data_IF_486032835799
#
_entry.id   IF_486032835799
#
_cell.length_a   1.000
_cell.length_b   1.000
_cell.length_c   1.000
_cell.angle_alpha   90.00
_cell.angle_beta   90.00
_cell.angle_gamma   90.00
#
_symmetry.space_group_name_H-M   'P 1'
#
loop_
_entity.id
_entity.type
_entity.pdbx_description
1 polymer ?
#
# COMPACT_ATOMS: atom_id res chain seq x y z
N UNK A 1 -0.68 -32.41 -0.46
CA UNK A 1 -0.57 -31.61 -1.70
C UNK A 1 0.22 -30.44 -0.95
N UNK A 2 1.25 -30.47 -2.46
CA UNK A 2 2.88 -29.50 -2.42
C UNK A 2 2.40 -28.04 -2.45
N UNK A 3 2.45 -27.59 -1.37
CA UNK A 3 2.10 -25.84 -1.23
C UNK A 3 3.62 -25.17 -1.24
N UNK A 4 3.16 -23.69 -1.64
CA UNK A 4 4.46 -22.77 -1.87
C UNK A 4 3.69 -21.66 -1.09
N UNK A 5 4.91 -21.43 0.07
CA UNK A 5 4.81 -20.22 0.78
C UNK A 5 6.23 -18.69 0.09
N UNK A 6 5.15 -17.49 -0.25
CA UNK A 6 6.25 -16.72 -0.74
C UNK A 6 5.88 -15.81 -0.67
N UNK A 7 6.77 -14.57 0.21
CA UNK A 7 7.13 -13.37 0.48
C UNK A 7 8.19 -12.80 -0.60
N UNK A 8 7.53 -11.73 -1.83
CA UNK A 8 8.73 -11.36 -2.50
C UNK A 8 9.18 -9.53 -1.99
N UNK A 9 8.11 -9.24 -1.67
CA UNK A 9 8.36 -8.06 -0.72
C UNK A 9 9.26 -7.63 -0.24
N UNK A 10 9.93 -7.16 0.19
CA UNK A 10 11.25 -6.52 1.19
C UNK A 10 10.51 -5.51 2.18
N UNK A 11 10.14 -5.96 3.28
CA UNK A 11 9.78 -5.51 4.13
C UNK A 11 10.66 -4.48 5.36
N UNK A 12 10.35 -3.12 5.34
CA UNK A 12 11.16 -2.39 6.56
C UNK A 12 10.12 -2.11 7.48
N UNK A 13 10.54 -2.35 8.91
CA UNK A 13 9.46 -2.32 9.84
C UNK A 13 10.11 -1.39 10.86
N UNK A 14 9.20 -0.63 11.50
CA UNK A 14 9.72 -0.16 12.86
C UNK A 14 9.57 1.64 12.75
N UNK A 15 9.80 2.63 13.84
CA UNK A 15 9.98 4.00 13.64
C UNK A 15 11.52 4.43 12.97
N UNK A 16 11.36 5.47 12.16
CA UNK A 16 12.30 5.71 10.86
C UNK A 16 12.59 4.43 9.64
N UNK A 17 11.73 3.48 9.35
CA UNK A 17 11.41 2.55 8.48
C UNK A 17 11.65 3.16 7.12
N UNK A 18 10.82 4.22 7.33
CA UNK A 18 10.46 5.16 5.62
C UNK A 18 11.55 6.06 4.99
N UNK A 19 12.69 5.82 5.86
CA UNK A 19 14.00 6.50 5.76
C UNK A 19 14.80 5.88 5.13
N UNK A 20 14.51 4.58 4.76
CA UNK A 20 15.41 3.52 4.51
C UNK A 20 14.84 3.67 2.65
N UNK A 21 13.85 4.46 2.48
CA UNK A 21 13.65 4.86 1.01
C UNK A 21 14.23 5.51 0.70
N UNK A 22 15.25 6.53 0.61
CA UNK A 22 16.18 7.15 0.24
C UNK A 22 17.17 5.76 -0.71
N UNK A 23 17.07 4.87 -0.13
CA UNK A 23 18.42 3.75 -0.70
C UNK A 23 17.64 2.84 -1.58
N UNK A 24 16.31 3.11 -2.30
CA UNK A 24 15.70 2.75 -3.39
C UNK A 24 16.41 2.73 -4.71
N UNK A 25 17.54 3.75 -5.08
CA UNK A 25 18.10 4.44 -5.90
C UNK A 25 17.47 4.76 -7.27
N UNK A 26 16.47 5.55 -6.88
CA UNK A 26 15.49 5.93 -7.80
C UNK A 26 16.07 7.40 -8.99
N UNK A 27 15.57 7.46 -9.75
CA UNK A 27 16.37 8.73 -10.59
C UNK A 27 14.42 9.73 -10.59
N UNK A 28 13.78 8.92 -10.76
CA UNK A 28 12.31 9.10 -10.81
C UNK A 28 11.19 8.87 -10.31
N UNK A 29 10.80 9.17 -9.28
CA UNK A 29 9.45 8.41 -8.32
C UNK A 29 8.46 9.23 -8.14
N UNK A 30 7.37 8.63 -8.88
CA UNK A 30 6.13 8.90 -8.82
C UNK A 30 5.36 9.02 -7.68
N UNK A 31 4.88 9.56 -7.35
CA UNK A 31 4.32 9.52 -5.57
C UNK A 31 2.68 9.35 -5.92
N UNK A 32 2.31 8.26 -5.58
CA UNK A 32 0.37 8.67 -5.97
C UNK A 32 -0.27 8.08 -4.44
N UNK A 33 -0.79 9.24 -4.04
CA UNK A 33 -1.45 9.35 -3.02
C UNK A 33 -3.17 9.97 -3.35
N UNK A 34 -3.73 9.84 -1.69
CA UNK A 34 -4.94 10.84 -1.55
C UNK A 34 -4.97 12.04 -1.54
N UNK A 35 -5.57 13.08 -1.22
CA UNK A 35 -5.56 14.59 -1.31
C UNK A 35 -5.36 14.76 0.47
N UNK A 36 -5.93 13.92 0.87
CA UNK A 36 -5.16 14.45 2.42
C UNK A 36 -3.36 14.32 2.68
N UNK A 37 -3.58 13.19 2.22
CA UNK A 37 -1.31 13.18 2.20
C UNK A 37 -0.99 14.15 1.50
N UNK A 38 -1.21 15.03 0.69
CA UNK A 38 -0.83 16.09 0.41
C UNK A 38 -1.12 17.17 1.10
N UNK A 39 -2.37 17.57 1.73
CA UNK A 39 -2.68 18.42 2.39
C UNK A 39 -1.95 18.87 3.46
N UNK A 40 -1.84 17.28 3.84
CA UNK A 40 -1.19 17.75 5.35
C UNK A 40 0.24 17.49 5.47
N UNK A 41 1.04 17.89 4.24
CA UNK A 41 2.31 17.56 3.76
C UNK A 41 3.58 16.62 3.69
N UNK A 42 2.69 15.25 4.09
CA UNK A 42 3.38 14.15 4.22
C UNK A 42 4.19 13.89 2.78
N UNK A 43 2.96 13.99 1.84
CA UNK A 43 3.66 13.91 0.26
C UNK A 43 4.89 14.52 -0.02
N UNK A 44 4.87 15.93 0.32
CA UNK A 44 5.95 16.96 0.37
C UNK A 44 7.18 16.09 1.03
N UNK A 45 6.58 16.04 2.37
CA UNK A 45 8.14 15.45 3.41
C UNK A 45 8.82 14.07 2.39
N UNK A 46 7.89 13.21 1.67
CA UNK A 46 8.68 12.08 1.40
C UNK A 46 9.24 12.29 0.08
N UNK A 47 8.56 13.67 -0.88
CA UNK A 47 9.54 14.19 -1.92
C UNK A 47 10.73 14.57 -1.55
N UNK A 48 10.33 15.46 -0.53
CA UNK A 48 11.55 16.04 0.00
C UNK A 48 12.84 15.22 0.29
N UNK A 49 12.72 13.71 0.79
CA UNK A 49 13.48 13.10 1.54
C UNK A 49 13.85 12.01 -0.22
N UNK A 50 12.92 11.86 -1.36
CA UNK A 50 13.49 11.19 -2.42
C UNK A 50 14.54 12.39 -3.05
N UNK A 51 14.30 13.68 -3.45
CA UNK A 51 14.54 14.69 -4.25
C UNK A 51 16.11 14.77 -2.90
N UNK A 52 16.51 14.75 -1.73
CA UNK A 52 17.75 14.49 -0.56
C UNK A 52 18.53 13.31 -1.53
N UNK A 53 17.77 12.52 -1.75
CA UNK A 53 18.65 11.69 -2.49
C UNK A 53 19.02 11.23 -3.80
N UNK A 54 18.94 12.70 -4.41
CA UNK A 54 19.00 12.31 -6.18
C UNK A 54 17.72 12.42 -6.60
N UNK A 55 16.67 11.95 -6.44
CA UNK A 55 15.57 11.43 -7.14
C UNK A 55 14.65 13.13 -7.86
N UNK A 56 14.51 13.11 -9.19
CA UNK A 56 13.07 13.92 -9.66
C UNK A 56 11.75 13.26 -8.81
N UNK A 57 11.10 14.33 -8.28
CA UNK A 57 9.51 13.55 -7.81
C UNK A 57 8.58 14.48 -8.72
N UNK A 58 7.49 13.63 -8.73
CA UNK A 58 6.06 14.04 -9.40
C UNK A 58 5.03 13.54 -7.81
N UNK A 59 4.44 14.28 -7.74
CA UNK A 59 3.15 14.28 -6.52
C UNK A 59 1.68 13.92 -7.75
N UNK A 60 0.94 12.78 -7.42
CA UNK A 60 -0.55 12.36 -8.07
C UNK A 60 -1.17 12.57 -6.96
N UNK A 61 -2.00 13.17 -6.30
CA UNK A 61 -2.65 13.28 -5.28
C UNK A 61 -4.46 13.14 -5.49
N UNK A 62 -4.82 13.00 -6.56
CA UNK A 62 -5.99 12.79 -6.82
C UNK A 62 -6.90 10.96 -6.90
N UNK A 63 -6.27 10.35 -5.92
CA UNK A 63 -6.57 8.68 -4.71
C UNK A 63 -8.13 9.20 -4.44
N UNK A 64 -8.95 8.49 -4.60
CA UNK A 64 -10.04 8.59 -3.73
C UNK A 64 -10.57 7.11 -2.69
N UNK A 65 -11.17 6.75 -1.93
CA UNK A 65 -11.74 5.96 -1.73
C UNK A 65 -12.53 4.84 -2.55
N UNK A 66 -12.61 3.56 -2.75
CA UNK A 66 -12.81 2.93 -3.85
C UNK A 66 -12.29 3.51 -4.80
N UNK A 67 -10.63 3.35 -5.63
CA UNK A 67 -10.63 3.50 -6.71
C UNK A 67 -10.88 3.27 -8.10
N UNK A 68 -11.37 4.45 -9.28
CA UNK A 68 -12.16 4.15 -10.17
C UNK A 68 -10.98 4.11 -11.18
N UNK A 69 -11.43 3.08 -12.26
CA UNK A 69 -10.93 3.16 -13.56
C UNK A 69 -10.20 4.56 -14.28
N UNK A 70 -10.86 5.44 -13.52
CA UNK A 70 -10.76 7.24 -14.06
C UNK A 70 -9.33 7.33 -13.77
N UNK A 71 -9.61 7.64 -12.11
CA UNK A 71 -8.30 7.39 -11.35
C UNK A 71 -7.35 6.92 -11.88
N UNK A 72 -7.60 5.53 -11.73
CA UNK A 72 -5.97 4.49 -12.64
C UNK A 72 -5.29 5.52 -14.20
N UNK A 73 -6.08 5.56 -14.81
CA UNK A 73 -6.04 6.16 -15.99
C UNK A 73 -5.41 7.47 -16.19
N UNK A 74 -6.01 8.43 -15.58
CA UNK A 74 -5.36 9.85 -14.80
C UNK A 74 -4.24 9.59 -14.41
N UNK A 75 -3.62 8.68 -13.73
CA UNK A 75 -2.22 8.35 -13.05
C UNK A 75 -1.29 7.90 -13.74
N UNK A 76 -2.06 6.89 -15.21
CA UNK A 76 -1.62 6.27 -16.33
C UNK A 76 -0.67 7.76 -17.56
N UNK A 77 -1.63 8.62 -17.13
CA UNK A 77 -1.39 9.68 -18.19
C UNK A 77 -0.27 10.48 -17.25
N UNK A 78 0.17 11.20 -16.12
CA UNK A 78 0.82 11.42 -15.55
C UNK A 78 2.20 10.96 -15.12
N UNK A 79 1.85 9.34 -15.64
CA UNK A 79 3.32 8.62 -15.97
C UNK A 79 3.62 8.68 -16.88
N UNK A 80 3.50 8.50 -18.30
CA UNK A 80 3.50 8.84 -19.36
C UNK A 80 4.59 10.01 -19.64
N UNK A 81 3.70 11.10 -18.95
CA UNK A 81 4.91 12.36 -19.32
C UNK A 81 5.85 12.65 -18.24
N UNK A 82 5.99 11.58 -17.45
CA UNK A 82 6.81 11.54 -16.59
C UNK A 82 8.10 10.79 -16.22
N UNK A 83 7.69 9.94 -17.19
CA UNK A 83 8.79 8.40 -17.41
C UNK A 83 8.98 7.90 -16.37
N UNK A 84 8.52 7.53 -15.06
CA UNK A 84 9.12 7.26 -13.54
C UNK A 84 10.19 5.61 -14.14
N UNK A 85 10.84 5.80 -13.05
CA UNK A 85 11.50 4.78 -12.75
C UNK A 85 11.13 4.04 -11.54
N UNK A 86 10.59 4.60 -10.72
CA UNK A 86 9.80 4.00 -9.67
C UNK A 86 8.61 4.76 -9.04
N UNK A 87 7.13 4.17 -8.64
CA UNK A 87 5.98 3.98 -8.17
C UNK A 87 5.93 4.28 -6.77
N UNK A 88 5.91 5.26 -5.73
CA UNK A 88 5.45 5.28 -4.15
C UNK A 88 4.13 5.71 -4.07
N UNK A 89 3.32 4.37 -3.72
CA UNK A 89 2.11 4.77 -2.66
C UNK A 89 2.13 5.06 -1.40
N UNK A 90 1.78 6.26 -1.35
CA UNK A 90 1.53 6.56 -0.05
C UNK A 90 0.18 6.81 0.53
N UNK A 91 -0.19 6.06 1.52
CA UNK A 91 -1.62 5.93 1.88
C UNK A 91 -2.03 4.55 2.33
N UNK A 92 -3.48 4.61 2.30
CA UNK A 92 -4.11 3.34 2.67
C UNK A 92 -4.42 2.75 1.71
N UNK A 93 -5.00 0.99 1.82
CA UNK A 93 -5.61 0.28 0.62
C UNK A 93 -5.90 0.94 -1.03
N UNK A 94 -6.51 2.00 -0.93
CA UNK A 94 -7.05 2.95 -2.19
C UNK A 94 -5.56 3.25 -2.87
N UNK A 95 -4.63 3.84 -2.23
CA UNK A 95 -3.96 4.28 -2.52
C UNK A 95 -3.03 3.10 -3.36
N UNK A 96 -2.38 2.18 -2.52
CA UNK A 96 -1.62 0.97 -3.01
C UNK A 96 -2.32 0.30 -4.22
N UNK A 97 -3.58 0.20 -4.23
CA UNK A 97 -4.02 -0.29 -5.03
C UNK A 97 -4.18 0.42 -6.53
N UNK A 98 -4.16 1.66 -6.94
CA UNK A 98 -4.32 2.43 -7.22
C UNK A 98 -2.94 2.50 -8.30
N UNK A 99 -1.98 2.87 -7.13
CA UNK A 99 -0.31 2.22 -7.68
C UNK A 99 -0.49 1.17 -8.55
N UNK A 100 -0.25 0.06 -7.63
CA UNK A 100 -0.29 -1.34 -8.55
C UNK A 100 -1.59 -1.38 -9.85
N UNK A 101 -2.56 -1.03 -10.03
CA UNK A 101 -2.96 -0.99 -11.58
C UNK A 101 -2.32 0.14 -11.89
N UNK A 102 -2.16 1.03 -11.99
CA UNK A 102 -1.70 2.03 -12.89
C UNK A 102 -0.38 1.81 -13.26
N UNK A 103 0.94 1.03 -12.48
CA UNK A 103 1.92 0.75 -13.08
C UNK A 103 1.90 -0.63 -13.43
N UNK A 104 1.07 -1.40 -13.20
CA UNK A 104 1.13 -2.82 -14.02
C UNK A 104 0.58 -2.53 -15.27
N UNK A 105 -0.52 -1.59 -15.52
CA UNK A 105 -0.93 -1.07 -16.76
C UNK A 105 0.21 -0.59 -17.69
N UNK A 106 0.90 0.18 -16.61
CA UNK A 106 1.86 1.26 -17.84
C UNK A 106 2.80 0.77 -18.08
N UNK A 107 3.85 -0.51 -17.14
CA UNK A 107 4.63 -1.48 -17.52
C UNK A 107 4.08 -2.13 -18.85
N UNK A 108 2.98 -2.99 -18.71
CA UNK A 108 2.01 -3.56 -19.79
C UNK A 108 2.06 -2.68 -21.68
N UNK A 109 1.79 -1.65 -21.21
CA UNK A 109 1.29 -0.51 -22.42
C UNK A 109 2.69 -0.48 -22.85
N UNK A 110 4.09 -0.19 -22.56
CA UNK A 110 5.30 -0.22 -22.24
C UNK A 110 6.17 -0.94 -23.33
N UNK A 111 5.86 -2.11 -22.94
CA UNK A 111 6.73 -3.51 -22.86
C UNK A 111 7.74 -3.65 -22.26
N UNK A 112 8.11 -2.62 -20.98
CA UNK A 112 9.53 -3.14 -20.53
C UNK A 112 9.25 -3.35 -19.13
N UNK A 113 8.06 -3.58 -18.82
CA UNK A 113 7.69 -4.05 -17.27
C UNK A 113 7.31 -2.63 -16.49
N UNK A 114 7.21 -3.32 -15.59
CA UNK A 114 6.54 -1.82 -14.55
C UNK A 114 7.59 -1.38 -13.48
N UNK A 115 7.35 0.22 -13.55
CA UNK A 115 8.75 0.59 -12.86
C UNK A 115 8.41 0.18 -10.95
N UNK A 116 9.82 0.27 -10.42
CA UNK A 116 9.70 -0.67 -8.66
C UNK A 116 8.53 0.33 -8.02
N UNK A 117 7.39 -0.74 -6.97
CA UNK A 117 6.60 -0.33 -6.87
C UNK A 117 7.23 -0.59 -5.17
N UNK A 118 7.30 0.72 -4.94
CA UNK A 118 7.17 0.81 -3.00
C UNK A 118 5.77 0.96 -2.52
N UNK A 119 5.21 0.53 -1.46
CA UNK A 119 4.06 0.62 -0.53
C UNK A 119 4.98 1.54 0.38
N UNK A 120 3.83 3.13 1.14
CA UNK A 120 4.03 3.06 2.18
C UNK A 120 2.42 3.59 2.82
N UNK A 121 2.18 2.25 3.88
CA UNK A 121 0.54 2.75 4.54
C UNK A 121 0.78 3.28 5.30
N UNK A 122 -0.26 3.90 5.57
CA UNK A 122 -0.51 5.07 6.55
C UNK A 122 -2.13 4.73 6.93
N UNK A 123 -2.48 3.19 6.89
CA UNK A 123 -3.42 2.52 7.44
C UNK A 123 -2.80 1.28 8.03
N UNK A 124 -3.37 0.73 9.11
CA UNK A 124 -3.17 -1.20 9.34
C UNK A 124 -4.56 -1.96 8.84
N UNK A 125 -4.60 -2.16 8.23
CA UNK A 125 -6.09 -3.03 7.92
C UNK A 125 -5.72 -4.33 6.34
N UNK A 126 -5.59 -3.77 5.66
CA UNK A 126 -5.91 -4.17 4.18
C UNK A 126 -4.91 -5.12 3.56
N UNK A 127 -3.61 -4.91 4.11
CA UNK A 127 -2.04 -5.78 3.83
C UNK A 127 -2.18 -5.47 2.35
N UNK A 128 -2.63 -4.71 1.70
CA UNK A 128 -2.20 -4.90 0.41
C UNK A 128 -0.64 -3.92 -0.46
N UNK A 129 0.04 -3.89 0.65
CA UNK A 129 1.13 -3.66 0.28
C UNK A 129 2.16 -4.55 0.37
N UNK A 130 1.49 -6.05 0.78
CA UNK A 130 2.01 -7.31 0.40
C UNK A 130 1.46 -8.65 -0.37
N UNK A 131 0.43 -7.82 -0.95
CA UNK A 131 -0.56 -9.10 -2.17
C UNK A 131 -0.66 -8.49 -3.29
N UNK A 132 -0.74 -9.62 -3.90
CA UNK A 132 -1.20 -9.70 -5.76
C UNK A 132 -2.82 -9.22 -6.20
N UNK A 133 -2.98 -8.30 -5.21
CA UNK A 133 -4.68 -8.13 -5.46
C UNK A 133 -4.67 -6.10 -5.57
N UNK A 134 -5.35 -5.89 -6.46
CA UNK A 134 -5.59 -4.36 -6.05
C UNK A 134 -6.96 -4.45 -6.79
N UNK A 135 -8.08 -3.68 -6.14
CA UNK A 135 -9.61 -3.17 -6.11
C UNK A 135 -9.75 -2.16 -6.91
N UNK A 136 -10.58 -2.39 -8.02
CA UNK A 136 -10.49 -1.16 -9.19
C UNK A 136 -12.10 -0.88 -9.40
N UNK A 137 -12.44 -0.15 -9.26
CA UNK A 137 -14.25 0.11 -9.10
C UNK A 137 -14.31 0.52 -10.45
N UNK A 138 -15.26 -0.26 -11.48
CA UNK A 138 -15.96 0.93 -12.69
C UNK A 138 -17.46 1.76 -11.80
N UNK A 139 -17.54 2.79 -11.58
CA UNK A 139 -18.47 3.09 -11.59
C UNK A 139 -19.52 3.50 -12.55
N UNK A 140 -19.14 3.26 -13.95
CA UNK A 140 -20.26 3.13 -14.82
C UNK A 140 -21.10 1.60 -14.60
N UNK A 141 -20.32 0.79 -14.62
CA UNK A 141 -20.74 -0.63 -15.00
C UNK A 141 -21.26 -0.84 -13.18
N UNK A 142 -20.82 0.01 -12.60
CA UNK A 142 -21.28 -0.09 -10.62
C UNK A 142 -20.96 -1.20 -10.10
N UNK A 143 -19.49 -1.78 -10.43
CA UNK A 143 -18.51 -3.11 -10.49
C UNK A 143 -17.38 -3.13 -9.50
N UNK A 144 -17.34 -3.93 -8.87
CA UNK A 144 -15.50 -3.59 -8.18
C UNK A 144 -14.90 -4.97 -9.18
N UNK A 145 -14.02 -4.94 -9.66
CA UNK A 145 -12.73 -5.44 -10.12
C UNK A 145 -11.38 -6.15 -9.48
N UNK A 146 -11.50 -7.19 -8.87
CA UNK A 146 -10.02 -7.54 -8.23
C UNK A 146 -9.24 -8.06 -9.26
N UNK A 147 -8.31 -6.95 -9.25
CA UNK A 147 -7.49 -7.57 -10.64
C UNK A 147 -6.20 -8.55 -9.75
N UNK A 148 -5.92 -9.42 -9.95
CA UNK A 148 -5.17 -10.42 -9.70
C UNK A 148 -3.78 -10.63 -10.60
N UNK A 149 -2.85 -10.27 -9.68
CA UNK A 149 -0.94 -10.61 -10.90
C UNK A 149 -0.13 -10.76 -9.92
N UNK A 150 0.68 -11.43 -9.89
CA UNK A 150 2.05 -11.53 -9.43
C UNK A 150 2.73 -10.08 -9.66
N UNK A 151 2.84 -9.56 -10.56
CA UNK A 151 3.22 -8.37 -11.02
C UNK A 151 2.45 -7.19 -10.16
N UNK A 152 1.30 -7.20 -9.53
CA UNK A 152 0.82 -6.30 -8.76
C UNK A 152 1.16 -6.20 -7.29
N UNK A 153 2.93 -7.26 -6.73
CA UNK A 153 2.82 -7.34 -5.67
C UNK A 153 4.53 -6.48 -5.19
N UNK A 154 3.81 -5.45 -4.30
CA UNK A 154 5.00 -4.28 -4.24
C UNK A 154 6.55 -4.72 -4.16
N UNK A 155 7.79 -4.54 -4.43
CA UNK A 155 8.96 -4.60 -4.26
C UNK A 155 10.08 -4.63 -2.97
N UNK A 156 8.85 -3.13 -2.44
CA UNK A 156 9.03 -3.45 -1.02
C UNK A 156 8.30 -2.49 -0.21
N UNK A 157 7.86 -2.80 1.06
CA UNK A 157 6.95 -1.51 2.16
C UNK A 157 7.94 -0.93 2.89
N UNK A 158 7.08 -0.11 3.45
CA UNK A 158 8.02 0.81 4.53
C UNK A 158 6.67 1.01 5.88
N UNK A 159 6.96 -0.12 6.87
CA UNK A 159 5.54 -0.20 7.71
C UNK A 159 6.10 0.85 8.97
N UNK A 160 6.08 2.40 8.86
CA UNK A 160 6.68 3.04 9.87
C UNK A 160 5.20 3.39 10.74
N UNK A 161 5.68 3.13 11.95
CA UNK A 161 3.97 3.36 12.91
C UNK A 161 4.14 4.95 13.39
N UNK A 162 4.52 5.51 12.62
CA UNK A 162 4.85 7.07 13.13
C UNK A 162 3.36 7.75 11.95
N UNK A 163 3.19 6.91 10.83
CA UNK A 163 2.59 7.08 9.51
C UNK A 163 0.74 7.19 10.05
N UNK A 164 0.68 5.83 10.58
CA UNK A 164 -0.84 5.58 11.31
C UNK A 164 -1.01 5.71 12.73
N UNK A 165 -0.21 7.21 13.46
CA UNK A 165 -0.40 7.35 14.68
C UNK A 165 -1.83 8.63 14.32
N UNK A 166 -1.73 9.35 13.25
CA UNK A 166 -2.72 10.58 12.80
C UNK A 166 -4.21 9.90 12.45
N UNK A 167 -4.12 8.88 12.36
CA UNK A 167 -5.82 7.69 11.94
C UNK A 167 -6.61 8.29 12.76
N UNK A 168 -7.90 8.78 12.23
CA UNK A 168 -9.02 8.88 13.42
C UNK A 168 -9.20 7.87 14.01
N UNK A 169 -9.79 6.98 15.24
CA UNK A 169 -10.10 6.32 15.54
C UNK A 169 -11.20 5.19 15.01
N UNK A 170 -12.11 6.03 14.38
CA UNK A 170 -13.36 5.00 13.92
C UNK A 170 -12.53 4.40 12.46
N UNK A 171 -11.64 4.94 12.00
CA UNK A 171 -10.82 4.10 10.99
C UNK A 171 -9.89 3.68 11.03
N UNK A 172 -8.97 3.43 12.25
CA UNK A 172 -8.83 2.64 13.28
C UNK A 172 -9.21 1.34 13.74
N UNK A 173 -10.77 1.47 14.01
CA UNK A 173 -11.42 0.50 14.33
C UNK A 173 -11.65 -0.58 13.54
N UNK A 174 -12.30 0.58 12.35
CA UNK A 174 -12.54 -0.40 10.98
C UNK A 174 -11.26 -1.32 10.16
N UNK A 175 -10.11 -0.40 10.12
CA UNK A 175 -8.92 -1.04 9.85
C UNK A 175 -8.46 -2.67 10.54
N UNK A 176 -8.84 -2.18 11.86
CA UNK A 176 -8.46 -3.53 12.93
C UNK A 176 -9.56 -4.55 12.44
N UNK A 177 -10.42 -3.98 12.54
CA UNK A 177 -11.57 -5.29 12.42
C UNK A 177 -11.47 -6.12 11.09
N UNK A 178 -11.12 -5.27 10.00
CA UNK A 178 -10.75 -5.99 8.67
C UNK A 178 -9.26 -6.71 8.97
N UNK A 179 -8.20 -6.39 9.49
CA UNK A 179 -7.14 -7.13 10.15
C UNK A 179 -7.85 -8.59 11.03
N UNK A 180 -8.85 -8.87 11.18
CA UNK A 180 -9.28 -9.43 12.48
C UNK A 180 -10.03 -10.59 11.29
N UNK A 181 -10.95 -10.25 10.61
CA UNK A 181 -11.34 -11.00 9.66
C UNK A 181 -10.59 -11.56 8.54
N UNK A 182 -9.41 -10.79 7.62
CA UNK A 182 -8.68 -11.56 7.42
C UNK A 182 -7.97 -12.23 7.74
N UNK A 183 -7.56 -12.30 9.19
CA UNK A 183 -6.98 -13.50 9.84
C UNK A 183 -7.48 -14.75 10.28
N UNK A 184 -9.20 -14.60 10.59
CA UNK A 184 -10.15 -15.42 10.94
C UNK A 184 -10.32 -15.88 9.22
N UNK A 185 -10.30 -15.54 7.88
CA UNK A 185 -10.26 -16.16 6.66
C UNK A 185 -9.17 -17.04 6.29
N UNK A 186 -7.91 -16.12 6.24
CA UNK A 186 -7.11 -17.12 6.64
C UNK A 186 -6.77 -18.37 7.12
N UNK A 187 -6.75 -18.19 8.68
CA UNK A 187 -6.89 -19.19 9.17
C UNK A 187 -7.85 -20.73 8.93
N UNK A 188 -9.20 -20.37 8.31
CA UNK A 188 -9.84 -21.27 8.06
C UNK A 188 -10.13 -21.77 6.51
N UNK A 189 -9.29 -21.10 5.78
CA UNK A 189 -9.35 -21.08 4.30
C UNK A 189 -8.56 -22.48 4.06
N UNK A 190 -9.29 -23.49 3.21
CA UNK A 190 -9.04 -24.48 2.54
C UNK A 190 -7.48 -24.80 1.91
N UNK A 191 -6.71 -23.41 1.91
CA UNK A 191 -5.73 -23.36 1.71
C UNK A 191 -4.60 -23.33 2.46
N UNK A 192 -5.41 -23.05 3.85
CA UNK A 192 -4.54 -22.93 4.83
C UNK A 192 -3.04 -23.76 5.06
N UNK A 193 -2.12 -23.23 5.91
CA UNK A 193 -0.82 -24.02 5.83
C UNK A 193 -0.11 -23.70 6.96
N UNK A 194 0.75 -24.62 7.70
CA UNK A 194 1.70 -23.98 8.98
C UNK A 194 2.08 -22.40 9.15
N UNK A 195 2.47 -21.91 7.63
CA UNK A 195 3.19 -20.69 7.30
C UNK A 195 1.73 -19.53 7.80
N UNK A 196 1.02 -20.13 6.69
CA UNK A 196 -0.16 -18.69 6.43
C UNK A 196 -0.81 -19.12 8.12
N UNK A 197 -1.23 -19.95 8.49
CA UNK A 197 -1.74 -20.04 10.29
C UNK A 197 -0.75 -19.37 11.50
N UNK A 198 0.69 -19.37 11.26
CA UNK A 198 0.87 -18.91 11.91
C UNK A 198 1.07 -17.09 11.77
N UNK A 199 1.15 -16.57 10.82
CA UNK A 199 0.78 -15.02 10.48
C UNK A 199 -0.80 -14.72 10.86
N UNK A 200 -1.40 -15.70 10.22
CA UNK A 200 -3.02 -15.46 11.02
C UNK A 200 -3.32 -15.38 12.68
N UNK A 201 -2.88 -16.00 13.19
CA UNK A 201 -2.67 -16.45 14.48
C UNK A 201 -1.76 -14.84 15.37
N UNK A 202 -1.07 -14.69 14.42
CA UNK A 202 -0.16 -13.69 14.84
C UNK A 202 -1.24 -11.97 14.98
N UNK A 203 -1.79 -12.21 13.52
CA UNK A 203 -2.50 -10.93 13.51
C UNK A 203 -4.00 -11.03 14.11
N UNK A 204 -4.29 -11.83 14.52
CA UNK A 204 -5.68 -12.16 15.45
C UNK A 204 -5.09 -11.94 16.85
N UNK A 205 -4.06 -12.96 17.70
CA UNK A 205 -3.63 -11.61 18.87
C UNK A 205 -2.50 -10.91 18.78
N UNK A 206 -2.69 -10.04 17.81
CA UNK A 206 -2.36 -8.44 17.88
C UNK A 206 -3.34 -7.86 17.66
N UNK A 207 -4.36 -7.65 17.02
CA UNK A 207 -5.28 -6.93 17.28
C UNK A 207 -6.37 -7.51 18.52
N UNK A 208 -6.56 -8.63 18.86
CA UNK A 208 -6.87 -8.82 20.29
C UNK A 208 -6.42 -7.95 21.34
N UNK A 209 -4.96 -7.98 21.30
CA UNK A 209 -3.61 -7.02 22.84
C UNK A 209 -4.29 -5.58 22.74
N UNK A 210 -4.07 -5.11 20.80
CA UNK A 210 -3.97 -3.67 21.22
C UNK A 210 -4.94 -3.08 20.46
N UNK A 211 -5.81 -3.60 20.03
CA UNK A 211 -6.52 -2.35 19.26
C UNK A 211 -7.52 -1.97 19.78
N UNK A 212 -7.95 -2.36 20.98
CA UNK A 212 -8.84 -0.93 21.78
C UNK A 212 -7.97 -0.38 22.45
N UNK A 213 -6.57 -0.25 22.96
CA UNK A 213 -5.55 0.70 22.93
C UNK A 213 -5.44 1.61 21.88
N UNK A 214 -5.39 1.20 20.53
CA UNK A 214 -4.82 1.98 19.24
C UNK A 214 -6.30 3.01 18.80
N UNK A 215 -7.79 2.21 19.30
CA UNK A 215 -8.67 3.40 19.07
C UNK A 215 -8.82 4.45 20.01
N UNK A 216 -8.94 3.90 21.50
CA UNK A 216 -8.40 4.72 22.40
C UNK A 216 -7.38 5.97 22.44
N UNK A 217 -6.38 5.56 22.08
CA UNK A 217 -5.29 6.82 21.84
C UNK A 217 -3.83 5.64 20.48
N UNK A 218 -4.01 6.89 19.73
CA UNK A 218 -3.67 6.55 18.58
C UNK A 218 -2.08 6.97 18.10
N UNK A 219 -1.74 7.80 19.80
CA UNK A 219 -0.16 8.14 19.74
C UNK A 219 0.11 6.96 20.90
N UNK A 220 -0.23 6.08 21.24
CA UNK A 220 0.45 4.59 21.61
C UNK A 220 1.27 3.95 20.72
N UNK A 221 2.40 4.07 20.67
CA UNK A 221 3.33 3.05 20.27
C UNK A 221 3.70 1.87 20.07
N UNK A 222 3.36 0.92 20.87
CA UNK A 222 3.38 -0.38 21.14
C UNK A 222 2.91 -1.21 20.26
#
# INVERSE_FOLDING_TARGET
MMGQFLMSTRIYTGEASLEEIEHLGLKRAYIICDPFMEKCGRAGELAAMLNGAGAETRIFSEVVPDPSIEVVAKAIQGMKEFEPDGIIALGGGSAIDTAKAAGHLYGSMNGEGRPLLAAVPTTSGTGSEVTSFAVISDTKAQAKYALRDQALVPDAAFLDPRLTSSVPPAITADTGMDVLTHGLEAYVSAKADDFTDACAEKAIRLVWEYLERAVLDGSDME
#
